data_IF_767270181770
#
_entry.id   IF_767270181770
#
_cell.length_a   1.000
_cell.length_b   1.000
_cell.length_c   1.000
_cell.angle_alpha   90.00
_cell.angle_beta   90.00
_cell.angle_gamma   90.00
#
_symmetry.space_group_name_H-M   'P 1'
#
loop_
_entity.id
_entity.type
_entity.pdbx_description
1 polymer ?
#
# COMPACT_ATOMS: atom_id res chain seq x y z
N UNK A 1 -7.88 -4.75 -20.99
CA UNK A 1 -8.63 -5.35 -19.27
C UNK A 1 -9.22 -3.36 -19.88
N UNK A 2 -10.71 -3.34 -20.04
CA UNK A 2 -10.79 -1.74 -20.63
C UNK A 2 -10.65 -0.99 -19.00
N UNK A 3 -10.62 -0.13 -19.43
CA UNK A 3 -10.65 1.07 -18.05
C UNK A 3 -11.85 0.64 -17.03
N UNK A 4 -13.19 0.71 -17.49
CA UNK A 4 -14.64 0.29 -16.42
C UNK A 4 -14.28 -0.96 -15.68
N UNK A 5 -13.50 -1.85 -16.19
CA UNK A 5 -12.90 -3.63 -15.91
C UNK A 5 -11.74 -3.33 -14.74
N UNK A 6 -11.03 -2.47 -14.75
CA UNK A 6 -9.95 -1.94 -14.25
C UNK A 6 -10.45 -1.60 -13.02
N UNK A 7 -11.43 0.11 -13.24
CA UNK A 7 -12.15 0.51 -11.93
C UNK A 7 -13.33 -0.57 -11.10
N UNK A 8 -13.81 -1.87 -11.72
CA UNK A 8 -14.29 -2.61 -11.15
C UNK A 8 -13.67 -3.35 -10.16
N UNK A 9 -12.36 -3.60 -10.55
CA UNK A 9 -11.28 -4.34 -9.63
C UNK A 9 -10.88 -3.82 -8.86
N UNK A 10 -10.69 -2.73 -9.08
CA UNK A 10 -9.81 -1.53 -8.22
C UNK A 10 -11.32 -1.58 -6.80
N UNK A 11 -12.65 -1.16 -7.33
CA UNK A 11 -13.38 -1.24 -6.04
C UNK A 11 -13.87 -2.62 -5.08
N UNK A 12 -13.74 -3.91 -6.04
CA UNK A 12 -14.02 -5.14 -5.80
C UNK A 12 -12.73 -5.03 -4.68
N UNK A 13 -11.43 -4.49 -4.37
CA UNK A 13 -10.46 -4.78 -3.51
C UNK A 13 -10.63 -3.26 -2.33
N UNK A 14 -10.89 -2.23 -3.05
CA UNK A 14 -11.03 -0.98 -2.33
C UNK A 14 -12.24 -0.56 -2.16
N UNK A 15 -13.40 -1.10 -1.53
CA UNK A 15 -14.99 -0.67 -1.17
C UNK A 15 -14.89 0.59 -1.12
N UNK A 16 -13.73 1.88 -0.29
CA UNK A 16 -14.32 2.77 -0.37
C UNK A 16 -13.62 3.74 -1.17
N UNK A 17 -13.33 3.13 -2.85
CA UNK A 17 -12.64 4.37 -3.69
C UNK A 17 -14.25 4.08 -4.52
N UNK A 18 -14.68 5.77 -4.64
CA UNK A 18 -15.60 6.19 -5.73
C UNK A 18 -15.51 6.23 -7.06
N UNK A 19 -16.06 5.47 -7.77
CA UNK A 19 -16.04 5.22 -8.90
C UNK A 19 -15.76 6.57 -10.04
N UNK A 20 -16.68 7.77 -9.29
CA UNK A 20 -16.38 8.71 -10.12
C UNK A 20 -14.65 9.15 -9.56
N UNK A 21 -14.00 9.42 -8.59
CA UNK A 21 -12.75 9.61 -8.42
C UNK A 21 -12.11 9.28 -9.20
N UNK A 22 -12.36 7.41 -9.58
CA UNK A 22 -11.60 6.72 -10.64
C UNK A 22 -11.62 7.01 -12.13
N UNK A 23 -12.64 7.77 -11.94
CA UNK A 23 -13.12 8.23 -13.70
C UNK A 23 -11.83 9.07 -14.35
N UNK A 24 -11.17 9.84 -13.41
CA UNK A 24 -10.43 10.94 -13.60
C UNK A 24 -9.09 10.27 -13.91
N UNK A 25 -8.64 9.61 -13.62
CA UNK A 25 -7.45 8.69 -14.06
C UNK A 25 -7.23 8.17 -15.47
N UNK A 26 -6.36 8.16 -15.80
CA UNK A 26 -5.60 7.13 -17.07
C UNK A 26 -5.24 6.10 -16.78
N UNK A 27 -5.45 4.97 -17.80
CA UNK A 27 -5.40 3.10 -17.87
C UNK A 27 -4.39 3.10 -17.08
N UNK A 28 -3.31 3.96 -17.45
CA UNK A 28 -2.00 3.79 -16.73
C UNK A 28 -1.96 3.61 -15.41
N UNK A 29 -2.28 4.94 -14.58
CA UNK A 29 -2.55 5.20 -13.06
C UNK A 29 -3.35 4.23 -12.36
N UNK A 30 -4.90 3.33 -13.70
CA UNK A 30 -5.27 2.68 -12.71
C UNK A 30 -4.70 1.34 -12.61
N UNK A 31 -3.92 0.95 -13.83
CA UNK A 31 -3.04 0.01 -13.66
C UNK A 31 -1.82 -0.16 -12.41
N UNK A 32 -1.48 0.92 -12.45
CA UNK A 32 -0.63 0.87 -11.61
C UNK A 32 -1.37 0.89 -9.95
N UNK A 33 -2.50 1.44 -10.21
CA UNK A 33 -3.20 1.35 -8.27
C UNK A 33 -3.46 -0.32 -8.05
N UNK A 34 -4.35 -0.39 -9.46
CA UNK A 34 -4.47 -2.36 -9.21
C UNK A 34 -2.95 -3.11 -8.70
N UNK A 35 -1.87 -2.91 -8.90
CA UNK A 35 -0.66 -3.54 -8.93
C UNK A 35 0.06 -3.28 -7.60
N UNK A 36 -0.42 -1.99 -6.54
CA UNK A 36 -0.30 -1.66 -5.78
C UNK A 36 -1.04 -2.53 -4.41
N UNK A 37 -2.51 -2.07 -4.90
CA UNK A 37 -3.87 -2.79 -4.12
C UNK A 37 -3.38 -4.76 -3.87
N UNK A 38 -2.15 -5.55 -5.13
CA UNK A 38 -2.52 -6.42 -4.77
C UNK A 38 -0.83 -6.90 -4.48
N UNK A 39 0.27 -5.99 -4.60
CA UNK A 39 1.17 -6.35 -3.99
C UNK A 39 1.30 -5.87 -2.05
N UNK A 40 0.45 -5.05 -1.78
CA UNK A 40 0.13 -4.64 -0.60
C UNK A 40 -0.18 -5.35 0.76
N UNK A 41 -0.73 -6.21 -0.49
CA UNK A 41 -1.31 -7.48 0.64
C UNK A 41 -0.30 -8.22 1.70
N UNK A 42 0.90 -7.80 1.68
CA UNK A 42 2.11 -7.94 2.28
C UNK A 42 2.18 -7.25 3.65
N UNK A 43 1.97 -7.68 4.56
CA UNK A 43 2.32 -7.36 6.19
C UNK A 43 2.28 -6.35 6.65
N UNK A 44 0.75 -5.87 6.62
CA UNK A 44 -0.14 -4.79 7.46
C UNK A 44 -0.99 -5.12 7.98
N UNK A 45 -1.50 -6.39 8.73
CA UNK A 45 -2.40 -7.12 9.29
C UNK A 45 -1.98 -6.89 10.73
N UNK A 46 -2.96 -7.64 11.80
CA UNK A 46 -2.69 -7.66 13.07
C UNK A 46 -1.80 -8.39 13.46
N UNK A 47 -0.86 -9.45 13.09
CA UNK A 47 0.28 -10.23 12.57
C UNK A 47 1.37 -9.50 12.16
N UNK A 48 1.37 -8.86 11.98
CA UNK A 48 2.71 -7.94 11.35
C UNK A 48 3.07 -7.02 12.11
N UNK A 49 3.96 -7.71 13.35
CA UNK A 49 4.56 -7.01 14.44
C UNK A 49 5.61 -6.57 13.64
N UNK A 50 6.37 -5.48 14.05
CA UNK A 50 7.13 -4.62 14.56
C UNK A 50 8.45 -5.47 15.16
N UNK A 51 9.11 -6.31 14.41
CA UNK A 51 10.50 -6.96 15.00
C UNK A 51 11.73 -6.04 15.03
N UNK A 52 12.14 -5.51 16.15
CA UNK A 52 13.30 -4.82 15.84
C UNK A 52 14.38 -5.19 15.94
N UNK A 53 15.05 -4.77 15.28
CA UNK A 53 16.44 -5.23 14.89
C UNK A 53 17.66 -5.72 16.14
N UNK A 54 17.56 -6.36 17.00
CA UNK A 54 18.38 -6.73 17.79
C UNK A 54 20.09 -6.52 17.99
N UNK A 55 20.39 -6.11 16.78
CA UNK A 55 21.69 -6.24 16.27
C UNK A 55 22.43 -4.36 16.38
N UNK A 56 21.53 -3.62 16.63
CA UNK A 56 21.62 -1.81 17.33
C UNK A 56 21.41 -1.87 18.46
N UNK A 57 21.88 -1.08 19.07
CA UNK A 57 21.52 -0.81 20.51
C UNK A 57 19.93 0.33 20.88
N UNK A 58 19.16 0.27 21.57
CA UNK A 58 18.24 1.28 21.95
C UNK A 58 18.64 2.77 21.55
N UNK A 59 19.62 2.75 22.53
CA UNK A 59 19.79 4.01 23.06
C UNK A 59 21.49 4.43 22.99
N UNK A 60 21.82 5.12 22.20
CA UNK A 60 23.36 5.70 21.47
C UNK A 60 23.55 6.64 22.81
N UNK A 61 24.16 6.93 23.94
CA UNK A 61 25.27 7.71 24.52
C UNK A 61 25.98 8.52 24.00
N UNK A 62 26.09 9.74 23.37
CA UNK A 62 27.23 10.27 23.14
C UNK A 62 28.14 10.42 24.41
N UNK A 63 29.46 9.66 24.58
CA UNK A 63 30.00 10.31 25.38
C UNK A 63 30.72 11.82 25.54
N UNK A 64 30.33 12.76 25.75
CA UNK A 64 31.27 14.06 25.47
C UNK A 64 32.51 14.26 26.09
N UNK A 65 33.55 14.11 25.10
CA UNK A 65 35.07 14.21 25.38
C UNK A 65 35.59 15.74 26.09
#
# INVERSE_FOLDING_TARGET
MSKEQMIQAIRNRNRTAKPEYLGDFTESDLQQYLMRLTSVHGRRGRNSRWIRNTTSPAVITRIAQ
#
